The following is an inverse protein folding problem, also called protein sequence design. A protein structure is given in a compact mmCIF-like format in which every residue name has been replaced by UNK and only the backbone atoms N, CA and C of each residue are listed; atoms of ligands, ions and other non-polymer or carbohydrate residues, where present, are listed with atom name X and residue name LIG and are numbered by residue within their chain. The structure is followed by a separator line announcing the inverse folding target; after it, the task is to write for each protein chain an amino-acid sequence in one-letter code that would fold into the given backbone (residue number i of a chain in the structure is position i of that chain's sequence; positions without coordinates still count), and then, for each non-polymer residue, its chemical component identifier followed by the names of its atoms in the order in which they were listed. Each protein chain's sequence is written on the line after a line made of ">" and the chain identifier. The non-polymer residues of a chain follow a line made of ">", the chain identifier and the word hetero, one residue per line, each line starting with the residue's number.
data_IF_579766280503
#
_entry.id   IF_579766280503
#
_cell.length_a   1.000
_cell.length_b   1.000
_cell.length_c   1.000
_cell.angle_alpha   90.00
_cell.angle_beta   90.00
_cell.angle_gamma   90.00
#
_symmetry.space_group_name_H-M   'P 1'
#
loop_
_entity.id
_entity.type
_entity.pdbx_description
1 polymer ?
#
# COMPACT_ATOMS: atom_id res chain seq x y z
N UNK A 1 7.81 12.18 12.37
CA UNK A 1 9.06 12.13 11.60
C UNK A 1 10.40 11.51 12.19
N UNK A 2 11.36 10.79 11.64
CA UNK A 2 12.47 10.31 12.32
C UNK A 2 13.28 11.89 11.52
N UNK A 3 14.24 12.43 12.16
CA UNK A 3 15.01 13.84 11.30
C UNK A 3 16.21 13.59 10.38
N UNK A 4 16.66 12.12 10.46
CA UNK A 4 17.84 11.58 9.99
C UNK A 4 17.93 11.07 8.69
N UNK A 5 17.10 10.49 8.31
CA UNK A 5 16.73 9.68 7.18
C UNK A 5 16.43 10.41 6.29
N UNK A 6 17.18 10.91 5.13
CA UNK A 6 17.08 11.43 3.67
C UNK A 6 16.67 10.35 2.85
N UNK A 7 15.81 11.03 1.57
CA UNK A 7 15.23 10.12 0.65
C UNK A 7 16.40 9.87 -0.35
N UNK A 8 16.65 9.15 -0.60
CA UNK A 8 17.43 8.41 -1.67
C UNK A 8 17.34 7.82 -2.91
N UNK A 9 18.14 7.59 -4.15
CA UNK A 9 17.86 7.11 -5.53
C UNK A 9 17.57 6.18 -5.06
N UNK A 10 18.12 5.05 -4.14
CA UNK A 10 17.73 3.69 -3.97
C UNK A 10 16.10 3.25 -3.42
N UNK A 11 15.68 4.34 -2.92
CA UNK A 11 14.44 4.17 -2.31
C UNK A 11 13.24 5.06 -3.64
N UNK A 12 13.80 5.86 -4.20
CA UNK A 12 13.28 6.05 -5.44
C UNK A 12 13.30 5.19 -6.45
N UNK A 13 14.14 4.12 -7.01
CA UNK A 13 14.06 2.88 -7.69
C UNK A 13 13.54 1.96 -6.95
N UNK A 14 13.10 1.60 -5.82
CA UNK A 14 12.38 0.77 -5.03
C UNK A 14 10.75 1.47 -5.44
N UNK A 15 10.44 2.76 -5.34
CA UNK A 15 9.15 3.06 -5.58
C UNK A 15 8.70 3.26 -7.30
N UNK A 16 9.68 3.08 -8.23
CA UNK A 16 9.71 2.86 -9.64
C UNK A 16 9.20 1.43 -9.85
N UNK A 17 9.74 0.60 -9.24
CA UNK A 17 9.57 -0.91 -9.38
C UNK A 17 8.63 -0.98 -9.03
N UNK A 18 7.85 -0.82 -7.49
CA UNK A 18 6.86 -1.12 -7.09
C UNK A 18 5.54 -0.16 -7.96
N UNK A 19 5.59 0.64 -8.40
CA UNK A 19 4.63 1.66 -9.18
C UNK A 19 4.88 0.77 -10.78
N UNK A 20 5.64 -0.07 -11.20
CA UNK A 20 6.11 -0.78 -12.91
C UNK A 20 5.37 -1.97 -12.29
N UNK A 21 5.28 -2.77 -11.45
CA UNK A 21 4.46 -4.09 -11.01
C UNK A 21 2.89 -3.45 -10.90
N UNK A 22 2.58 -1.96 -10.09
CA UNK A 22 1.25 -2.20 -9.59
C UNK A 22 0.23 -1.95 -10.63
N UNK A 23 -0.62 -3.15 -10.54
CA UNK A 23 -1.70 -3.26 -11.35
C UNK A 23 -2.70 -2.63 -11.44
N UNK A 24 -3.45 -2.25 -9.59
CA UNK A 24 -4.51 -1.18 -9.59
C UNK A 24 -3.93 -0.77 -8.05
N UNK A 25 -5.08 0.38 -7.55
CA UNK A 25 -4.36 1.01 -6.30
C UNK A 25 -5.75 0.16 -5.40
N UNK A 26 -5.49 0.15 -4.25
CA UNK A 26 -6.58 -0.41 -2.96
C UNK A 26 -5.97 1.03 -2.15
N UNK A 27 -7.32 1.84 -1.67
CA UNK A 27 -7.04 3.07 -1.01
C UNK A 27 -8.40 3.07 0.30
N UNK A 28 -7.79 3.49 1.22
CA UNK A 28 -8.64 4.06 2.32
C UNK A 28 -9.45 5.23 2.41
N UNK A 29 -10.36 6.07 2.80
CA UNK A 29 -10.90 7.39 2.68
C UNK A 29 -10.29 8.19 2.69
N UNK A 30 -9.64 8.17 3.94
CA UNK A 30 -7.92 9.08 3.99
C UNK A 30 -7.17 9.23 3.32
N UNK A 31 -6.30 8.12 3.04
CA UNK A 31 -5.33 8.20 2.16
C UNK A 31 -5.83 8.58 0.71
N UNK A 32 -7.18 8.26 0.06
CA UNK A 32 -7.84 8.64 -1.21
C UNK A 32 -7.91 10.24 -1.33
N UNK A 33 -8.23 10.92 -0.29
CA UNK A 33 -8.44 12.37 0.23
C UNK A 33 -7.62 13.03 -0.27
N UNK A 34 -6.80 12.46 0.70
CA UNK A 34 -4.81 13.23 0.92
C UNK A 34 -4.46 13.23 -0.88
N UNK A 35 -4.60 11.89 -1.58
CA UNK A 35 -4.04 11.78 -2.84
C UNK A 35 -4.62 12.40 -3.75
N UNK A 36 -5.96 12.20 -4.10
CA UNK A 36 -6.71 13.12 -5.04
C UNK A 36 -6.50 14.50 -4.49
N UNK A 37 -6.17 15.01 -3.47
CA UNK A 37 -6.01 16.19 -3.78
C UNK A 37 -4.03 17.15 -3.92
N UNK A 38 -3.78 16.29 -4.29
CA UNK A 38 -2.17 16.20 -4.70
C UNK A 38 -1.78 16.17 -6.01
N UNK A 39 -2.10 14.33 -6.30
CA UNK A 39 -1.60 13.61 -7.50
C UNK A 39 -2.36 14.53 -8.97
N UNK A 40 -3.25 14.69 -8.56
CA UNK A 40 -3.56 14.91 -10.18
C UNK A 40 -3.15 16.43 -10.80
N UNK A 41 -2.45 17.12 -9.53
CA UNK A 41 -1.79 18.13 -10.20
C UNK A 41 0.32 18.00 -10.26
N UNK A 42 0.85 16.45 -10.23
CA UNK A 42 1.60 16.40 -10.48
C UNK A 42 2.07 15.83 -11.96
N UNK A 43 3.09 15.79 -12.34
CA UNK A 43 3.32 15.72 -13.63
C UNK A 43 4.89 14.88 -13.85
N UNK A 44 4.75 14.12 -15.02
CA UNK A 44 5.92 13.28 -15.30
C UNK A 44 6.21 11.63 -15.17
N UNK A 45 6.46 10.97 -15.66
CA UNK A 45 6.68 9.49 -16.08
C UNK A 45 5.78 9.10 -14.50
N UNK A 46 6.69 9.20 -13.71
CA UNK A 46 6.18 8.69 -12.32
C UNK A 46 4.23 9.03 -11.82
N UNK A 47 4.22 10.55 -12.03
CA UNK A 47 3.10 10.78 -11.88
C UNK A 47 2.05 10.62 -13.07
N UNK A 48 2.30 10.50 -13.99
CA UNK A 48 1.28 9.95 -15.37
C UNK A 48 0.79 8.63 -15.17
N UNK A 49 1.90 7.64 -14.72
CA UNK A 49 1.74 6.32 -14.22
C UNK A 49 0.99 6.29 -13.44
N UNK A 50 0.85 6.74 -12.10
CA UNK A 50 0.39 6.60 -10.79
C UNK A 50 -1.36 7.08 -11.12
N UNK A 51 -1.43 8.40 -11.79
CA UNK A 51 -2.61 9.02 -12.15
C UNK A 51 -3.19 7.86 -12.64
N UNK A 52 -2.56 7.10 -13.91
CA UNK A 52 -3.56 6.39 -14.62
C UNK A 52 -4.27 4.88 -14.00
N UNK A 53 -3.26 4.31 -12.87
CA UNK A 53 -3.77 3.37 -12.34
C UNK A 53 -5.51 3.44 -11.61
N UNK A 54 -6.29 2.19 -11.97
CA UNK A 54 -7.22 1.87 -11.51
C UNK A 54 -7.32 1.94 -9.99
N UNK A 55 -8.59 2.44 -9.66
CA UNK A 55 -8.25 3.30 -7.50
C UNK A 55 -9.37 2.03 -7.17
N UNK A 56 -9.46 1.21 -6.32
CA UNK A 56 -10.53 1.25 -5.53
C UNK A 56 -10.45 1.34 -4.45
N UNK A 57 -11.64 2.25 -3.79
CA UNK A 57 -11.46 3.02 -2.25
C UNK A 57 -12.76 2.29 -1.57
N UNK A 58 -12.17 1.93 -0.42
CA UNK A 58 -13.00 1.29 0.21
C UNK A 58 -13.29 2.45 1.76
N UNK A 59 -14.08 2.67 1.50
CA UNK A 59 -15.39 3.74 2.41
C UNK A 59 -17.00 3.89 2.20
N UNK A 60 -17.32 4.04 3.96
CA UNK A 60 -18.66 3.93 3.51
C UNK A 60 -19.57 5.33 4.06
N UNK A 61 -18.78 6.53 3.53
CA UNK A 61 -19.27 7.86 3.83
C UNK A 61 -18.64 8.49 2.39
N UNK A 62 -18.21 8.09 1.41
CA UNK A 62 -17.90 8.69 0.07
C UNK A 62 -18.86 8.37 -0.47
N UNK A 63 -19.50 9.27 -1.53
CA UNK A 63 -20.38 8.93 -2.52
C UNK A 63 -19.86 9.69 -3.84
N UNK A 64 -18.58 10.73 -3.96
CA UNK A 64 -18.31 11.29 -4.96
C UNK A 64 -16.39 10.63 -5.10
N UNK A 65 -15.75 10.74 -6.47
CA UNK A 65 -14.45 9.88 -6.24
C UNK A 65 -14.03 11.23 -7.28
N UNK A 66 -12.96 12.02 -7.26
CA UNK A 66 -12.72 13.27 -8.35
C UNK A 66 -11.32 12.79 -8.82
N UNK A 67 -10.45 11.77 -8.08
CA UNK A 67 -9.29 11.01 -8.84
C UNK A 67 -9.47 9.78 -9.88
N UNK A 68 -9.74 10.01 -11.21
CA UNK A 68 -10.09 9.01 -11.96
C UNK A 68 -8.71 8.38 -12.57
N UNK A 69 -9.27 7.19 -12.91
CA UNK A 69 -10.46 5.99 -12.72
C UNK A 69 -10.34 5.53 -11.96
N UNK A 70 -11.23 5.66 -10.82
CA UNK A 70 -11.84 5.25 -9.00
C UNK A 70 -12.70 4.82 -9.32
N UNK A 71 -13.36 3.65 -8.57
CA UNK A 71 -14.25 3.07 -8.00
C UNK A 71 -14.79 2.99 -6.30
N UNK A 72 -15.50 2.65 -5.58
CA UNK A 72 -15.88 2.68 -4.81
C UNK A 72 -16.59 1.69 -4.25
N UNK A 73 -15.85 0.49 -3.44
CA UNK A 73 -16.56 -0.82 -2.83
C UNK A 73 -17.33 -1.13 -2.59
N UNK A 74 -18.28 -1.76 -2.82
CA UNK A 74 -19.62 -1.71 -2.04
C UNK A 74 -19.42 -3.52 -1.18
N UNK A 75 -20.31 -3.63 -0.15
CA UNK A 75 -20.23 -4.28 0.80
C UNK A 75 -19.16 -4.67 1.77
N UNK A 76 -19.14 -5.70 2.18
CA UNK A 76 -18.17 -6.04 3.16
C UNK A 76 -16.55 -5.75 2.33
N UNK A 77 -15.30 -5.43 2.83
CA UNK A 77 -14.31 -5.16 2.43
C UNK A 77 -13.43 -6.53 2.15
N UNK A 78 -13.39 -7.37 3.10
CA UNK A 78 -12.76 -8.65 2.25
C UNK A 78 -13.70 -9.81 1.30
N UNK A 79 -14.95 -9.52 1.29
CA UNK A 79 -15.24 -9.87 0.03
C UNK A 79 -14.77 -9.32 -1.13
N UNK A 80 -15.93 -7.41 -1.48
CA UNK A 80 -14.88 -7.11 -2.61
C UNK A 80 -13.59 -6.89 -2.85
N UNK A 81 -12.78 -7.62 -2.19
CA UNK A 81 -10.99 -7.81 -2.37
C UNK A 81 -10.84 -8.92 -2.96
N UNK A 82 -11.76 -9.95 -2.42
CA UNK A 82 -11.49 -11.62 -3.15
C UNK A 82 -12.35 -11.55 -4.35
N UNK A 83 -13.53 -10.90 -4.87
CA UNK A 83 -13.99 -10.67 -6.16
C UNK A 83 -13.06 -9.91 -6.97
N UNK A 84 -12.32 -8.46 -6.56
CA UNK A 84 -10.90 -8.11 -7.24
C UNK A 84 -9.88 -8.80 -7.72
N UNK A 85 -9.47 -9.49 -6.58
CA UNK A 85 -8.49 -10.49 -6.73
C UNK A 85 -8.85 -11.74 -7.82
N UNK A 86 -10.02 -12.12 -7.65
CA UNK A 86 -10.39 -13.20 -8.98
C UNK A 86 -10.25 -12.42 -10.49
N UNK A 87 -10.80 -11.21 -10.78
CA UNK A 87 -10.76 -10.45 -12.25
C UNK A 87 -9.69 -9.59 -12.14
N UNK A 88 -8.46 -9.23 -11.74
CA UNK A 88 -7.60 -8.35 -11.64
C UNK A 88 -6.43 -9.20 -11.98
N UNK A 89 -5.89 -8.78 -13.61
CA UNK A 89 -4.76 -9.28 -14.45
C UNK A 89 -3.59 -8.78 -13.69
N UNK A 90 -3.25 -8.12 -12.78
CA UNK A 90 -2.47 -7.57 -12.45
C UNK A 90 -2.09 -7.12 -10.49
N UNK A 91 -1.16 -7.01 -10.08
CA UNK A 91 -0.45 -6.84 -8.33
C UNK A 91 -1.77 -5.50 -7.64
N UNK A 92 -2.56 -5.54 -7.01
CA UNK A 92 -3.19 -4.83 -6.16
C UNK A 92 -2.30 -4.19 -5.25
N UNK A 93 -1.87 -2.77 -5.17
CA UNK A 93 -1.47 -2.21 -4.04
C UNK A 93 -1.94 -1.20 -3.00
N UNK A 94 -1.82 -1.77 -1.49
CA UNK A 94 -2.73 -1.27 -0.58
C UNK A 94 -1.50 0.08 -0.41
N UNK A 95 -2.21 0.92 -0.89
CA UNK A 95 -1.35 2.33 -0.59
C UNK A 95 -2.16 3.25 0.78
N UNK A 96 -2.77 2.33 1.27
CA UNK A 96 -3.83 2.68 2.84
C UNK A 96 -5.20 2.72 2.98
N UNK A 97 -5.63 3.21 3.87
CA UNK A 97 -5.26 3.24 4.94
C UNK A 97 -4.75 2.01 5.37
N UNK A 98 -4.13 2.27 6.68
CA UNK A 98 -3.75 1.45 7.81
C UNK A 98 -4.45 0.27 8.37
N UNK A 99 -6.02 1.08 8.08
CA UNK A 99 -6.78 0.23 8.69
C UNK A 99 -7.50 -0.94 7.42
N UNK A 100 -7.41 -0.46 6.36
CA UNK A 100 -7.59 -1.38 5.07
C UNK A 100 -6.55 -2.74 5.24
N UNK A 101 -5.33 -1.85 5.54
CA UNK A 101 -4.36 -3.32 5.33
C UNK A 101 -4.29 -4.04 6.79
N UNK A 102 -4.81 -3.86 7.88
CA UNK A 102 -4.86 -4.63 8.87
C UNK A 102 -6.42 -5.31 8.97
N UNK A 103 -7.16 -5.26 8.30
CA UNK A 103 -8.60 -6.12 7.82
C UNK A 103 -8.08 -7.14 6.89
N UNK A 104 -7.57 -6.43 6.03
CA UNK A 104 -7.33 -7.78 5.04
C UNK A 104 -6.07 -8.52 5.73
N UNK A 105 -5.13 -8.04 6.24
CA UNK A 105 -4.49 -9.13 6.86
C UNK A 105 -4.77 -10.28 7.78
N UNK A 106 -6.07 -10.00 8.71
CA UNK A 106 -6.92 -10.72 9.40
C UNK A 106 -7.63 -11.34 8.77
N UNK A 107 -8.15 -11.25 7.68
CA UNK A 107 -8.54 -12.08 7.30
C UNK A 107 -8.06 -12.64 5.62
N UNK A 108 -6.40 -12.80 5.99
CA UNK A 108 -5.34 -13.50 5.02
C UNK A 108 -5.69 -13.18 3.67
N UNK A 109 -6.09 -12.04 3.60
CA UNK A 109 -5.55 -11.72 1.46
C UNK A 109 -4.92 -10.61 1.14
N UNK A 110 -3.61 -10.36 1.99
CA UNK A 110 -2.52 -9.78 1.60
C UNK A 110 -1.50 -11.39 1.48
N UNK A 111 -0.93 -11.34 0.35
CA UNK A 111 0.19 -12.21 -0.31
C UNK A 111 1.67 -11.71 -0.23
N UNK A 112 1.73 -10.65 -0.19
CA UNK A 112 2.80 -9.99 0.44
C UNK A 112 3.05 -8.78 0.47
N UNK A 113 4.06 -8.85 2.03
CA UNK A 113 4.16 -7.39 2.81
C UNK A 113 5.68 -6.85 2.10
N UNK A 114 5.70 -5.88 1.83
CA UNK A 114 6.66 -4.64 1.65
C UNK A 114 7.04 -3.58 2.65
N UNK A 115 8.16 -4.03 3.84
CA UNK A 115 8.01 -2.82 4.61
C UNK A 115 9.86 -2.08 4.44
N UNK A 116 9.27 -0.89 4.31
CA UNK A 116 10.41 -0.13 4.72
C UNK A 116 10.80 0.21 6.20
N UNK A 117 12.03 -0.69 6.83
CA UNK A 117 12.13 0.01 8.19
C UNK A 117 13.42 0.72 8.36
N UNK A 118 13.16 2.27 8.78
CA UNK A 118 13.77 3.38 9.01
C UNK A 118 14.46 2.91 10.30
N UNK A 119 16.07 3.66 10.08
CA UNK A 119 16.89 3.59 11.51
C UNK A 119 16.57 4.23 12.67
N UNK A 120 15.43 3.98 13.26
CA UNK A 120 14.89 4.90 14.32
C UNK A 120 13.57 4.34 15.33
N UNK A 121 14.20 4.67 16.34
CA UNK A 121 12.76 4.43 17.49
C UNK A 121 11.83 5.34 17.40
N UNK A 122 10.50 5.13 17.27
CA UNK A 122 9.53 6.41 17.84
C UNK A 122 8.79 6.10 18.98
N UNK A 123 8.78 5.33 19.73
CA UNK A 123 8.14 5.02 21.24
C UNK A 123 7.00 4.68 20.99
N UNK A 124 6.28 5.31 19.91
CA UNK A 124 4.72 5.56 19.93
C UNK A 124 4.12 5.06 18.60
N UNK A 125 2.92 4.73 17.98
CA UNK A 125 2.39 4.69 17.37
C UNK A 125 1.45 4.12 16.75
N UNK A 126 0.44 3.80 15.38
CA UNK A 126 0.06 3.17 14.76
C UNK A 126 0.37 1.63 14.55
N UNK A 127 0.29 0.52 14.73
CA UNK A 127 0.75 -0.69 14.39
C UNK A 127 0.50 -1.54 13.32
N UNK A 128 1.21 -1.84 12.42
CA UNK A 128 0.81 -2.78 11.01
C UNK A 128 0.21 -3.38 11.02
N UNK A 129 0.51 -4.25 12.66
CA UNK A 129 -0.17 -6.10 12.53
C UNK A 129 -1.20 -5.57 13.32
N UNK A 130 -2.28 -6.13 13.51
CA UNK A 130 -3.19 -5.92 14.91
C UNK A 130 -3.08 -7.23 15.95
N UNK A 131 -3.29 -6.18 17.21
CA UNK A 131 -2.92 -7.15 18.23
C UNK A 131 -3.43 -8.63 18.27
N UNK A 132 -2.54 -9.22 18.59
CA UNK A 132 -2.73 -10.87 19.26
C UNK A 132 -2.66 -11.37 17.32
N UNK A 133 -2.40 -11.11 16.38
CA UNK A 133 -2.34 -11.34 15.18
C UNK A 133 -1.21 -12.26 15.35
N UNK A 134 -1.13 -13.60 14.54
CA UNK A 134 0.18 -14.66 14.41
C UNK A 134 -0.15 -14.58 12.73
N UNK A 135 0.67 -14.28 11.99
CA UNK A 135 0.92 -14.63 10.59
C UNK A 135 2.51 -15.01 10.34
N UNK A 136 2.79 -15.83 10.15
CA UNK A 136 3.64 -16.78 9.72
C UNK A 136 4.17 -15.72 8.22
N UNK A 137 5.64 -15.62 8.15
CA UNK A 137 6.15 -14.88 7.12
C UNK A 137 7.30 -15.40 6.57
N UNK A 138 7.08 -15.57 5.28
CA UNK A 138 8.86 -16.15 4.79
C UNK A 138 9.49 -15.07 3.98
N UNK A 139 10.67 -15.00 4.23
CA UNK A 139 11.63 -13.69 3.86
C UNK A 139 11.75 -14.50 2.18
N UNK A 140 11.43 -13.12 1.30
CA UNK A 140 11.38 -13.03 0.18
C UNK A 140 12.73 -12.36 -0.26
N UNK A 141 13.03 -11.04 0.15
CA UNK A 141 14.34 -10.44 0.41
C UNK A 141 14.46 -9.84 1.29
N UNK A 142 15.71 -9.44 1.67
CA UNK A 142 16.02 -8.26 2.63
C UNK A 142 17.35 -7.42 1.71
N UNK A 143 17.23 -5.93 1.75
CA UNK A 143 18.12 -4.85 0.92
C UNK A 143 18.27 -3.50 1.64
N UNK A 144 19.20 -3.74 1.83
CA UNK A 144 19.94 -2.44 2.80
C UNK A 144 20.07 -1.65 1.67
N UNK A 145 19.36 -0.22 1.99
CA UNK A 145 20.11 1.14 1.40
C UNK A 145 21.19 1.62 2.32
N UNK A 146 21.73 2.63 1.29
CA UNK A 146 23.09 3.22 2.14
C UNK A 146 23.05 4.18 3.34
N UNK A 147 21.40 4.54 2.91
CA UNK A 147 20.73 5.67 3.90
C UNK A 147 20.44 4.67 5.48
N UNK A 148 20.87 3.71 5.81
CA UNK A 148 20.30 2.99 6.73
C UNK A 148 19.09 2.13 6.74
N UNK A 149 17.80 2.60 6.03
CA UNK A 149 16.84 1.59 5.98
C UNK A 149 16.80 0.68 4.88
N UNK A 150 16.12 -0.70 5.39
CA UNK A 150 16.15 -1.74 4.89
C UNK A 150 14.62 -1.78 4.51
N UNK A 151 14.44 -2.66 2.94
CA UNK A 151 13.73 -2.79 2.18
C UNK A 151 13.57 -4.47 2.79
N UNK A 152 12.16 -5.03 3.30
CA UNK A 152 12.21 -6.01 3.73
C UNK A 152 10.87 -6.48 2.70
N UNK A 153 11.07 -7.73 1.93
CA UNK A 153 10.08 -8.76 1.23
C UNK A 153 9.57 -9.63 2.22
N UNK A 154 8.14 -9.81 2.69
CA UNK A 154 7.80 -11.31 2.90
C UNK A 154 6.75 -11.40 1.94
N UNK A 155 6.59 -13.11 1.61
CA UNK A 155 5.23 -13.59 1.42
C UNK A 155 4.53 -14.13 2.94
N UNK A 156 2.85 -13.51 2.61
CA UNK A 156 2.32 -14.29 3.67
C UNK A 156 1.79 -15.33 3.25
N UNK A 157 2.61 -16.48 4.41
CA UNK A 157 1.87 -17.42 4.18
C UNK A 157 0.17 -18.23 4.83
N UNK A 158 -0.67 -18.57 4.26
CA UNK A 158 -1.46 -19.81 4.94
C UNK A 158 -0.98 -20.37 5.97
N UNK A 159 -1.28 -20.04 7.33
CA UNK A 159 -0.87 -21.40 8.19
C UNK A 159 -1.94 -22.35 7.54
#
# INVERSE_FOLDING_TARGET
>A
KLPSVAWNNEMQKFKDDELADSGAMLLGRTTYEIFAGSWPKETGDFADRFNALPKYVASTSLTALDWQPAELLTGALPDAVRGLKQGSGGNIYVHGSLSVAQELLRHGLVDRIRLLSYPGAVGQGKLLFPPGAQLPLELISATQFSNGVVALEYAAGMA
#
